data_IF_593778559817
#
_entry.id   IF_593778559817
#
_cell.length_a   1.000
_cell.length_b   1.000
_cell.length_c   1.000
_cell.angle_alpha   90.00
_cell.angle_beta   90.00
_cell.angle_gamma   90.00
#
_symmetry.space_group_name_H-M   'P 1'
#
loop_
_entity.id
_entity.type
_entity.pdbx_description
1 polymer ?
#
# COMPACT_ATOMS: atom_id res chain seq x y z
N UNK A 1 -10.84 23.67 36.98
CA UNK A 1 -12.26 23.72 35.97
C UNK A 1 -12.43 22.31 36.45
N UNK A 2 -13.69 22.59 36.94
CA UNK A 2 -14.45 21.00 36.88
C UNK A 2 -14.85 20.89 35.39
N UNK A 3 -14.58 19.60 35.21
CA UNK A 3 -14.62 19.07 33.76
C UNK A 3 -16.27 18.64 34.02
N UNK A 4 -17.03 18.39 32.23
CA UNK A 4 -18.20 18.43 32.37
C UNK A 4 -18.03 16.55 32.09
N UNK A 5 -19.40 15.89 33.06
CA UNK A 5 -19.50 14.66 32.60
C UNK A 5 -20.83 14.49 31.27
N UNK A 6 -20.50 13.82 30.67
CA UNK A 6 -21.66 14.04 29.49
C UNK A 6 -22.17 12.03 29.95
N UNK A 7 -23.67 12.41 29.55
CA UNK A 7 -24.63 11.39 29.25
C UNK A 7 -24.37 10.52 27.98
N UNK A 8 -24.89 9.25 27.87
CA UNK A 8 -25.12 8.68 26.69
C UNK A 8 -25.66 9.22 25.16
N UNK A 9 -26.78 9.90 25.72
CA UNK A 9 -27.38 10.62 24.61
C UNK A 9 -26.38 12.01 24.48
N UNK A 10 -25.85 12.68 25.24
CA UNK A 10 -25.29 14.01 24.84
C UNK A 10 -23.88 13.31 23.93
N UNK A 11 -23.16 12.20 24.27
CA UNK A 11 -22.42 11.81 23.23
C UNK A 11 -22.82 11.42 21.75
N UNK A 12 -24.01 10.61 22.05
CA UNK A 12 -24.80 10.18 21.06
C UNK A 12 -25.13 11.15 19.79
N UNK A 13 -25.39 12.29 20.66
CA UNK A 13 -26.15 13.58 19.63
C UNK A 13 -24.90 14.25 18.90
N UNK A 14 -24.09 14.13 20.09
CA UNK A 14 -22.65 15.12 19.79
C UNK A 14 -21.91 14.66 18.19
N UNK A 15 -21.62 13.23 18.31
CA UNK A 15 -21.16 12.01 16.88
C UNK A 15 -22.56 11.74 16.25
N UNK A 16 -23.54 12.03 16.29
CA UNK A 16 -24.65 11.62 15.46
C UNK A 16 -24.74 10.46 14.87
N UNK A 17 -24.75 9.97 16.02
CA UNK A 17 -24.79 8.05 16.07
C UNK A 17 -26.40 7.69 17.25
N UNK A 18 -25.94 6.20 17.33
CA UNK A 18 -26.97 5.65 17.94
C UNK A 18 -26.82 5.62 19.76
N UNK A 19 -28.10 5.97 20.34
CA UNK A 19 -27.28 5.81 21.60
C UNK A 19 -27.22 4.14 22.25
N UNK A 20 -27.74 3.42 21.32
CA UNK A 20 -27.02 1.98 21.88
C UNK A 20 -25.50 1.85 21.32
N UNK A 21 -24.98 2.37 20.61
CA UNK A 21 -23.39 2.23 19.79
C UNK A 21 -22.82 2.88 21.15
N UNK A 22 -23.18 4.57 21.65
CA UNK A 22 -22.43 4.36 22.87
C UNK A 22 -22.26 3.73 24.18
N UNK A 23 -24.12 2.74 24.08
CA UNK A 23 -24.20 2.22 25.79
C UNK A 23 -22.47 1.19 25.25
N UNK A 24 -23.06 0.56 24.29
CA UNK A 24 -21.97 -0.81 23.86
C UNK A 24 -20.66 -0.08 24.10
N UNK A 25 -19.79 1.10 23.78
CA UNK A 25 -19.01 1.33 23.62
C UNK A 25 -18.22 1.55 25.14
N UNK A 26 -18.97 1.85 26.19
CA UNK A 26 -19.04 1.81 27.67
C UNK A 26 -19.09 0.98 28.05
N UNK A 27 -19.70 -0.14 27.61
CA UNK A 27 -19.91 -1.40 28.38
C UNK A 27 -18.52 -2.48 28.10
N UNK A 28 -18.36 -2.12 27.28
CA UNK A 28 -17.04 -3.06 26.17
C UNK A 28 -15.71 -2.17 26.76
N UNK A 29 -15.85 -1.43 27.66
CA UNK A 29 -14.57 -0.59 28.08
C UNK A 29 -13.66 0.06 26.21
N UNK A 30 -14.33 0.47 25.12
CA UNK A 30 -13.76 0.56 24.61
C UNK A 30 -13.77 2.27 24.55
N UNK A 31 -14.55 3.51 25.00
CA UNK A 31 -14.51 4.29 26.00
C UNK A 31 -14.36 4.32 27.01
N UNK A 32 -13.44 5.07 28.02
CA UNK A 32 -13.42 5.18 29.47
C UNK A 32 -14.60 6.02 29.79
N UNK A 33 -15.55 5.33 30.76
CA UNK A 33 -16.64 5.98 31.04
C UNK A 33 -16.36 4.61 32.51
N UNK A 34 -17.80 5.78 33.39
CA UNK A 34 -17.97 5.54 35.02
C UNK A 34 -19.25 5.46 34.74
N UNK A 35 -19.72 4.53 35.81
CA UNK A 35 -21.27 4.74 36.13
C UNK A 35 -21.34 4.59 37.51
N UNK A 36 -22.73 5.94 37.54
CA UNK A 36 -23.03 6.40 38.51
C UNK A 36 -24.48 6.59 38.54
N UNK A 37 -24.30 5.26 39.81
CA UNK A 37 -25.54 4.78 39.95
C UNK A 37 -26.18 3.70 38.85
N UNK A 38 -27.08 4.22 38.18
CA UNK A 38 -27.71 3.56 36.87
C UNK A 38 -27.51 3.65 35.70
N UNK A 39 -26.93 5.16 35.50
CA UNK A 39 -26.34 5.46 34.56
C UNK A 39 -24.68 5.86 34.22
N UNK A 40 -24.36 5.62 32.78
CA UNK A 40 -22.84 6.13 32.48
C UNK A 40 -22.84 7.13 32.53
N UNK A 41 -21.36 7.68 32.70
CA UNK A 41 -20.94 9.11 32.44
C UNK A 41 -19.26 9.05 31.54
N UNK A 42 -19.25 10.22 31.15
CA UNK A 42 -18.16 9.97 30.37
C UNK A 42 -17.52 10.93 30.58
N UNK A 43 -16.33 11.61 31.07
CA UNK A 43 -15.41 12.91 31.20
C UNK A 43 -15.38 13.10 29.68
N UNK A 44 -15.67 14.61 29.23
CA UNK A 44 -15.37 15.00 28.06
C UNK A 44 -13.57 15.00 27.59
N UNK A 45 -12.88 15.14 28.44
CA UNK A 45 -11.91 15.10 28.60
C UNK A 45 -10.91 13.38 27.53
N UNK A 46 -12.10 12.56 28.23
CA UNK A 46 -11.92 11.14 27.86
C UNK A 46 -12.66 10.94 26.29
N UNK A 47 -13.35 11.39 25.95
CA UNK A 47 -14.21 11.44 24.51
C UNK A 47 -13.42 12.22 23.66
N UNK A 48 -12.54 13.08 24.02
CA UNK A 48 -11.60 14.41 23.25
C UNK A 48 -10.40 13.45 22.73
N UNK A 49 -10.10 12.60 23.88
CA UNK A 49 -8.80 11.48 24.01
C UNK A 49 -9.03 10.47 22.83
N UNK A 50 -10.21 9.70 23.49
CA UNK A 50 -10.67 8.71 22.06
C UNK A 50 -10.81 9.31 20.75
N UNK A 51 -11.84 10.15 20.33
CA UNK A 51 -12.16 10.56 19.04
C UNK A 51 -10.39 11.09 18.83
N UNK A 52 -9.66 11.46 19.24
CA UNK A 52 -8.29 11.81 18.50
C UNK A 52 -7.27 10.76 18.58
N UNK A 53 -7.42 9.47 19.50
CA UNK A 53 -7.44 8.26 19.14
C UNK A 53 -7.89 8.05 17.89
N UNK A 54 -8.86 7.89 17.85
CA UNK A 54 -9.72 7.50 16.42
C UNK A 54 -9.14 8.15 14.99
N UNK A 55 -8.88 9.26 15.43
CA UNK A 55 -8.66 10.25 13.85
C UNK A 55 -6.89 9.82 13.91
N UNK A 56 -6.01 9.65 14.74
CA UNK A 56 -5.09 9.26 14.55
C UNK A 56 -4.91 8.17 14.28
N UNK A 57 -5.58 7.00 14.33
CA UNK A 57 -5.85 5.56 14.14
C UNK A 57 -5.96 5.54 12.85
N UNK A 58 -7.32 6.72 12.31
CA UNK A 58 -7.59 6.41 10.38
C UNK A 58 -6.64 7.11 10.04
N UNK A 59 -5.72 8.06 10.40
CA UNK A 59 -4.44 9.03 9.95
C UNK A 59 -3.20 7.74 9.40
N UNK A 60 -3.03 7.38 10.53
CA UNK A 60 -1.97 6.14 10.49
C UNK A 60 -2.65 4.81 9.92
N UNK A 61 -4.22 4.58 9.73
CA UNK A 61 -4.01 3.56 8.52
C UNK A 61 -4.49 3.92 7.47
N UNK A 62 -4.43 5.06 6.67
CA UNK A 62 -4.13 5.33 5.62
C UNK A 62 -3.07 5.26 4.45
N UNK A 63 -3.55 5.09 3.44
CA UNK A 63 -2.19 4.50 2.29
C UNK A 63 -1.56 6.02 2.08
N UNK A 64 -1.99 6.99 2.40
CA UNK A 64 -0.90 8.65 2.48
C UNK A 64 -0.13 8.46 3.72
N UNK A 65 -0.49 7.75 4.60
CA UNK A 65 0.24 7.15 5.60
C UNK A 65 1.38 6.49 5.90
N UNK A 66 1.25 5.38 5.33
CA UNK A 66 1.76 4.67 4.94
C UNK A 66 3.07 5.20 4.12
N UNK A 67 3.06 5.72 3.25
CA UNK A 67 3.36 6.51 1.87
C UNK A 67 4.23 7.40 2.78
N UNK A 68 4.11 7.79 3.58
CA UNK A 68 4.35 9.39 4.28
C UNK A 68 5.42 8.67 5.35
N UNK A 69 5.23 7.92 6.26
CA UNK A 69 5.98 7.32 7.54
C UNK A 69 6.30 6.03 8.13
N UNK A 70 6.27 5.07 6.92
CA UNK A 70 6.30 3.30 7.06
C UNK A 70 6.73 3.02 6.24
N UNK A 71 7.46 3.24 5.14
CA UNK A 71 8.18 2.89 3.71
C UNK A 71 9.42 3.39 4.10
N UNK A 72 10.36 2.51 4.45
CA UNK A 72 11.82 3.01 4.90
C UNK A 72 12.84 1.57 3.99
N UNK A 73 13.71 1.66 3.03
CA UNK A 73 14.31 1.28 1.98
C UNK A 73 15.56 0.33 2.94
N UNK A 74 15.40 -0.66 2.29
CA UNK A 74 15.13 -1.54 1.28
C UNK A 74 13.63 -1.91 1.51
N UNK A 75 12.77 -1.79 0.85
CA UNK A 75 11.46 -2.57 0.99
C UNK A 75 10.49 -3.38 -0.60
N UNK A 76 10.67 -4.43 -0.41
CA UNK A 76 9.86 -5.34 -1.39
C UNK A 76 8.28 -5.61 -0.70
N UNK A 77 7.24 -4.69 -1.33
CA UNK A 77 5.97 -4.95 -0.59
C UNK A 77 4.76 -5.80 -1.46
N UNK A 78 4.50 -7.02 -1.04
CA UNK A 78 3.28 -7.52 -1.97
C UNK A 78 1.96 -6.73 -1.77
N UNK A 79 1.58 -6.28 -2.55
CA UNK A 79 0.10 -5.38 -2.09
C UNK A 79 -0.97 -6.76 -3.09
N UNK A 80 -2.07 -6.95 -2.35
CA UNK A 80 -2.66 -8.03 -2.55
C UNK A 80 -4.00 -6.91 -3.26
N UNK A 81 -4.89 -7.31 -4.52
CA UNK A 81 -5.49 -6.61 -5.28
C UNK A 81 -6.50 -7.38 -5.62
N UNK A 82 -8.09 -7.28 -5.69
CA UNK A 82 -9.13 -8.22 -6.63
C UNK A 82 -9.22 -7.82 -8.22
N UNK A 83 -8.92 -6.64 -8.42
CA UNK A 83 -9.25 -5.95 -9.66
C UNK A 83 -8.08 -5.06 -10.31
N UNK A 84 -8.05 -5.24 -11.80
CA UNK A 84 -6.92 -4.68 -12.66
C UNK A 84 -6.70 -3.19 -11.92
N UNK A 85 -8.25 -1.93 -12.33
CA UNK A 85 -8.65 -1.27 -11.97
C UNK A 85 -7.76 -0.43 -10.41
N UNK A 86 -7.57 -1.04 -9.82
CA UNK A 86 -6.76 -0.74 -8.31
C UNK A 86 -5.46 -0.74 -8.09
N UNK A 87 -4.90 -1.15 -9.42
CA UNK A 87 -3.52 -0.97 -9.71
C UNK A 87 -3.29 0.40 -9.73
N UNK A 88 -3.65 1.09 -11.06
CA UNK A 88 -4.04 2.47 -11.19
C UNK A 88 -4.16 3.42 -10.37
N UNK A 89 -5.28 2.97 -9.17
CA UNK A 89 -5.88 3.97 -8.20
C UNK A 89 -4.53 3.51 -7.24
N UNK A 90 -3.78 2.51 -6.94
CA UNK A 90 -2.46 2.87 -6.17
C UNK A 90 -1.48 3.64 -6.53
N UNK A 91 -0.96 3.00 -7.96
CA UNK A 91 0.44 3.50 -8.61
C UNK A 91 -0.50 5.21 -8.86
N UNK A 92 -1.00 6.34 -9.36
CA UNK A 92 -1.89 7.49 -8.69
C UNK A 92 -1.42 8.02 -7.45
N UNK A 93 -1.38 7.31 -6.35
CA UNK A 93 -0.70 8.05 -5.09
C UNK A 93 0.28 7.74 -4.81
N UNK A 94 1.01 6.80 -5.37
CA UNK A 94 1.98 5.94 -4.96
C UNK A 94 3.34 7.20 -5.68
N UNK A 95 3.22 7.06 -6.72
CA UNK A 95 4.47 7.70 -7.64
C UNK A 95 4.11 9.47 -7.37
N UNK A 96 3.10 10.13 -7.79
CA UNK A 96 3.33 11.64 -7.09
C UNK A 96 4.00 11.87 -5.52
N UNK A 97 3.86 10.86 -4.69
CA UNK A 97 4.19 10.77 -3.18
C UNK A 97 5.71 10.52 -3.68
N UNK A 98 6.42 9.79 -4.25
CA UNK A 98 8.18 9.24 -4.99
C UNK A 98 8.43 10.92 -5.68
N UNK A 99 7.13 11.66 -6.18
CA UNK A 99 8.03 12.62 -7.00
C UNK A 99 8.04 14.13 -6.16
N UNK A 100 7.05 14.44 -5.16
CA UNK A 100 7.44 15.11 -4.44
C UNK A 100 8.66 15.61 -3.16
N UNK A 101 8.90 14.20 -3.15
CA UNK A 101 9.90 13.67 -2.60
C UNK A 101 11.58 13.47 -3.28
N UNK A 102 11.21 13.94 -4.24
CA UNK A 102 12.69 14.11 -5.05
C UNK A 102 13.12 12.76 -5.63
N UNK A 103 12.31 11.54 -5.61
CA UNK A 103 12.38 10.60 -5.92
C UNK A 103 12.88 10.07 -7.37
N UNK A 104 13.72 9.39 -8.13
CA UNK A 104 13.52 8.84 -9.29
C UNK A 104 12.57 7.60 -8.84
N UNK A 105 12.13 7.28 -10.09
CA UNK A 105 11.09 6.03 -9.71
C UNK A 105 11.01 5.35 -11.27
N UNK A 106 10.47 3.90 -11.05
CA UNK A 106 10.38 2.80 -12.10
C UNK A 106 8.86 2.83 -12.19
N UNK A 107 8.67 2.30 -13.19
CA UNK A 107 7.20 1.01 -13.57
C UNK A 107 7.84 0.08 -14.56
N UNK A 108 7.87 -0.73 -13.72
CA UNK A 108 7.60 -2.05 -15.02
C UNK A 108 6.18 -2.36 -15.27
N UNK A 109 5.83 -2.77 -16.65
CA UNK A 109 4.67 -3.47 -17.00
C UNK A 109 4.96 -4.19 -17.63
N UNK A 110 4.12 -5.01 -16.79
CA UNK A 110 4.01 -6.95 -17.30
C UNK A 110 2.83 -6.93 -17.85
N UNK A 111 1.67 -6.34 -17.66
CA UNK A 111 0.38 -6.41 -18.57
C UNK A 111 0.26 -4.93 -18.83
N UNK A 112 0.39 -4.02 -18.43
CA UNK A 112 -0.53 -2.69 -18.89
C UNK A 112 0.73 -2.41 -20.33
N UNK A 113 -0.28 -1.70 -20.85
CA UNK A 113 0.62 -0.88 -22.13
C UNK A 113 1.49 0.25 -21.25
N UNK A 114 2.58 0.37 -21.52
CA UNK A 114 3.58 1.55 -20.91
C UNK A 114 2.90 3.01 -21.58
N UNK A 115 2.30 3.47 -22.97
CA UNK A 115 2.07 4.17 -23.10
C UNK A 115 0.60 4.79 -22.49
N UNK A 116 -0.19 3.45 -21.87
CA UNK A 116 -1.35 4.10 -20.77
C UNK A 116 -0.81 4.12 -19.78
N UNK A 117 0.02 3.76 -19.18
CA UNK A 117 0.81 3.83 -17.90
C UNK A 117 1.24 5.54 -17.92
N UNK A 118 2.18 5.89 -18.84
CA UNK A 118 2.58 7.08 -19.00
C UNK A 118 1.27 8.14 -19.20
N UNK A 119 0.02 8.43 -19.75
CA UNK A 119 -1.02 8.82 -19.86
C UNK A 119 -1.42 8.79 -18.39
N UNK A 120 -1.81 7.21 -17.78
CA UNK A 120 -2.41 7.67 -16.61
C UNK A 120 -1.82 8.57 -15.45
N UNK A 121 -0.09 8.41 -15.36
CA UNK A 121 0.63 9.53 -14.77
C UNK A 121 0.71 10.46 -15.21
N UNK A 122 0.35 10.79 -16.03
CA UNK A 122 0.08 12.23 -16.77
C UNK A 122 -1.41 13.35 -15.86
N UNK A 123 -2.13 12.22 -16.29
CA UNK A 123 -3.25 12.67 -15.53
C UNK A 123 -3.62 13.16 -14.12
N UNK A 124 -2.97 12.18 -13.65
CA UNK A 124 -2.75 12.58 -12.16
C UNK A 124 -1.44 14.11 -11.74
N UNK A 125 -1.17 14.81 -12.54
CA UNK A 125 -0.32 15.94 -12.46
C UNK A 125 1.34 15.28 -12.46
N UNK A 126 1.80 14.40 -12.93
CA UNK A 126 3.22 13.78 -13.06
C UNK A 126 3.62 14.52 -14.29
N UNK A 127 4.59 15.54 -14.79
CA UNK A 127 5.68 15.51 -15.64
C UNK A 127 6.33 14.61 -16.20
N UNK A 128 5.51 13.56 -16.82
CA UNK A 128 5.92 12.11 -17.60
C UNK A 128 7.26 12.76 -18.01
N UNK A 129 7.39 13.30 -19.58
CA UNK A 129 7.93 13.87 -20.57
C UNK A 129 9.22 13.73 -19.93
N UNK A 130 8.95 15.13 -19.07
CA UNK A 130 10.61 15.60 -18.80
C UNK A 130 11.16 15.03 -17.25
N UNK A 131 9.96 13.81 -16.38
CA UNK A 131 10.61 13.12 -15.79
C UNK A 131 11.45 12.30 -16.82
N UNK A 132 11.03 11.37 -17.66
CA UNK A 132 11.33 10.26 -18.89
C UNK A 132 12.89 11.14 -18.83
N UNK A 133 12.80 12.52 -19.95
CA UNK A 133 14.26 13.51 -20.21
C UNK A 133 15.13 13.50 -19.17
N UNK A 134 14.75 13.75 -17.80
CA UNK A 134 16.10 13.67 -17.09
C UNK A 134 16.08 12.34 -16.44
N UNK A 135 15.77 11.11 -17.04
CA UNK A 135 16.13 10.06 -16.27
C UNK A 135 15.28 9.83 -15.00
N UNK A 136 14.76 10.63 -14.46
CA UNK A 136 13.76 10.39 -12.90
C UNK A 136 13.29 9.59 -13.28
N UNK A 137 12.08 9.68 -14.31
CA UNK A 137 11.21 7.90 -14.44
C UNK A 137 11.57 6.82 -15.49
N UNK A 138 11.62 5.96 -15.16
CA UNK A 138 11.79 4.98 -16.34
C UNK A 138 10.34 4.66 -16.34
N UNK A 139 9.66 3.69 -17.86
CA UNK A 139 8.61 2.87 -17.89
C UNK A 139 9.17 1.62 -18.60
N UNK A 140 9.26 0.43 -17.94
CA UNK A 140 9.63 -0.26 -18.49
C UNK A 140 8.68 -1.24 -19.41
N UNK A 141 8.93 -1.79 -20.37
CA UNK A 141 7.99 -3.15 -20.80
C UNK A 141 8.55 -4.44 -20.44
N UNK A 142 8.51 -5.01 -19.20
CA UNK A 142 8.96 -6.06 -18.47
C UNK A 142 8.53 -7.26 -19.46
N UNK A 143 7.35 -7.62 -19.72
CA UNK A 143 7.33 -8.67 -20.38
C UNK A 143 7.91 -8.52 -21.56
N UNK A 144 7.80 -7.93 -22.45
CA UNK A 144 8.96 -8.01 -24.11
C UNK A 144 10.30 -8.60 -23.19
N UNK A 145 10.81 -7.88 -22.65
CA UNK A 145 12.22 -8.05 -21.69
C UNK A 145 12.63 -9.39 -21.07
N UNK A 146 11.38 -10.03 -20.72
CA UNK A 146 11.16 -11.18 -19.83
C UNK A 146 10.81 -12.25 -20.87
N UNK A 147 10.31 -12.06 -22.13
CA UNK A 147 10.18 -12.74 -23.20
C UNK A 147 11.41 -13.06 -24.09
N UNK A 148 12.44 -12.22 -24.51
CA UNK A 148 13.65 -12.19 -24.75
C UNK A 148 14.67 -12.39 -24.14
N UNK A 149 14.65 -12.32 -22.57
CA UNK A 149 16.20 -12.87 -21.90
C UNK A 149 15.60 -13.14 -20.81
N UNK A 150 14.44 -13.91 -20.49
CA UNK A 150 13.81 -14.06 -19.18
C UNK A 150 13.92 -13.96 -18.16
N UNK A 151 13.98 -14.26 -16.52
CA UNK A 151 13.73 -13.59 -15.30
C UNK A 151 15.25 -12.82 -15.49
N UNK A 152 16.54 -13.21 -15.78
CA UNK A 152 17.96 -12.69 -15.56
C UNK A 152 17.79 -11.35 -16.59
N UNK A 153 17.05 -11.53 -17.81
CA UNK A 153 16.96 -9.87 -18.45
C UNK A 153 16.31 -8.91 -17.38
N UNK A 154 15.20 -9.33 -16.64
CA UNK A 154 14.66 -8.68 -16.10
C UNK A 154 14.97 -8.02 -14.71
N UNK A 155 16.05 -8.88 -13.82
CA UNK A 155 16.75 -8.97 -13.03
C UNK A 155 17.75 -7.93 -13.34
N UNK A 156 18.41 -7.99 -14.19
CA UNK A 156 20.00 -7.49 -15.11
C UNK A 156 19.25 -5.61 -14.83
N UNK A 157 17.76 -5.44 -15.57
CA UNK A 157 17.22 -4.02 -15.46
C UNK A 157 17.58 -3.31 -14.12
N UNK A 158 17.04 -3.92 -13.30
CA UNK A 158 16.90 -3.28 -11.62
C UNK A 158 18.35 -3.09 -11.60
N UNK A 159 19.32 -3.74 -11.28
CA UNK A 159 20.72 -3.82 -11.11
C UNK A 159 21.27 -2.34 -12.57
N UNK A 160 21.05 -2.44 -13.48
CA UNK A 160 21.65 -1.77 -14.20
C UNK A 160 20.99 -0.03 -13.91
N UNK A 161 19.67 -0.15 -13.28
CA UNK A 161 18.77 1.16 -13.36
C UNK A 161 19.41 1.72 -11.77
N UNK A 162 19.49 1.08 -10.59
CA UNK A 162 19.88 1.30 -9.52
C UNK A 162 21.02 1.92 -9.33
N UNK A 163 22.30 1.14 -10.60
CA UNK A 163 23.56 1.32 -10.70
C UNK A 163 23.46 3.23 -11.37
N UNK A 164 22.68 3.43 -12.28
CA UNK A 164 22.61 4.50 -13.45
C UNK A 164 22.02 5.64 -12.46
N UNK A 165 21.03 5.33 -11.39
CA UNK A 165 21.13 6.72 -10.29
C UNK A 165 21.86 6.72 -9.15
N UNK A 166 23.43 6.20 -9.61
CA UNK A 166 24.41 6.31 -7.95
C UNK A 166 23.73 5.56 -6.98
N UNK A 167 23.17 4.46 -6.94
CA UNK A 167 22.22 3.53 -5.56
C UNK A 167 21.73 4.78 -4.98
N UNK A 168 20.86 5.89 -5.43
CA UNK A 168 19.97 7.06 -4.72
C UNK A 168 18.94 6.21 -4.13
N UNK A 169 17.99 6.37 -3.28
CA UNK A 169 16.99 6.03 -2.82
C UNK A 169 15.72 6.33 -3.89
N UNK A 170 15.00 5.12 -4.48
CA UNK A 170 13.99 5.17 -5.62
C UNK A 170 12.71 4.82 -5.02
N UNK A 171 11.99 4.96 -5.81
CA UNK A 171 10.12 4.38 -6.02
C UNK A 171 10.18 3.32 -6.81
N UNK A 172 9.47 2.46 -7.24
CA UNK A 172 8.73 1.20 -8.24
C UNK A 172 7.64 0.45 -7.89
N UNK A 173 7.27 0.04 -9.13
CA UNK A 173 5.96 -0.48 -9.05
C UNK A 173 6.43 -1.56 -10.43
N UNK A 174 6.07 -2.92 -9.86
CA UNK A 174 5.53 -3.81 -11.24
C UNK A 174 4.45 -4.63 -10.60
N UNK A 175 3.32 -4.62 -11.57
CA UNK A 175 1.97 -5.54 -11.04
C UNK A 175 2.33 -6.60 -12.18
N UNK A 176 1.46 -7.49 -11.17
CA UNK A 176 1.16 -8.86 -11.98
C UNK A 176 -0.36 -9.22 -11.94
N UNK A 177 -0.94 -9.97 -13.11
CA UNK A 177 -2.38 -10.72 -13.07
C UNK A 177 -1.93 -11.80 -13.05
N UNK A 178 -2.00 -12.79 -11.70
CA UNK A 178 -2.07 -14.10 -11.23
C UNK A 178 -2.58 -14.84 -12.45
N UNK A 179 -3.79 -14.69 -13.46
CA UNK A 179 -4.33 -16.02 -14.50
C UNK A 179 -3.21 -15.75 -15.34
N UNK A 180 -2.42 -14.83 -15.36
CA UNK A 180 -1.20 -14.83 -16.92
C UNK A 180 -0.47 -15.31 -16.51
N UNK A 181 -0.22 -16.07 -14.97
CA UNK A 181 1.09 -17.21 -14.50
C UNK A 181 0.73 -18.13 -14.05
N UNK A 182 -0.84 -19.09 -14.08
CA UNK A 182 -1.42 -19.79 -13.58
C UNK A 182 -0.73 -20.63 -14.44
N UNK A 183 -0.28 -21.11 -16.21
CA UNK A 183 0.10 -21.84 -16.38
C UNK A 183 1.88 -22.31 -16.33
N UNK A 184 2.32 -21.17 -15.66
CA UNK A 184 3.78 -21.72 -15.30
C UNK A 184 3.98 -20.86 -13.71
N UNK A 185 3.35 -21.02 -12.48
CA UNK A 185 3.20 -20.53 -11.29
C UNK A 185 4.54 -20.56 -10.84
N UNK A 186 4.80 -21.96 -10.68
CA UNK A 186 6.10 -22.33 -9.78
C UNK A 186 7.55 -21.31 -10.85
N UNK A 187 7.59 -21.40 -12.52
CA UNK A 187 8.63 -20.24 -12.91
C UNK A 187 8.33 -18.66 -12.37
N UNK A 188 6.89 -18.41 -12.04
CA UNK A 188 6.83 -17.21 -11.30
C UNK A 188 7.64 -17.03 -9.80
N UNK A 189 7.10 -18.11 -8.79
CA UNK A 189 7.95 -17.63 -8.05
C UNK A 189 8.82 -17.88 -7.57
N UNK A 190 9.90 -18.42 -8.79
CA UNK A 190 11.04 -18.50 -8.65
C UNK A 190 11.56 -17.15 -9.54
N UNK A 191 11.02 -16.48 -10.40
CA UNK A 191 11.48 -15.29 -10.59
C UNK A 191 11.24 -14.17 -9.56
N UNK A 192 10.11 -14.20 -8.38
CA UNK A 192 9.64 -13.71 -7.00
C UNK A 192 11.26 -13.82 -6.31
N UNK A 193 11.42 -14.86 -6.35
CA UNK A 193 12.45 -14.98 -5.41
C UNK A 193 13.82 -14.66 -5.34
N UNK A 194 13.86 -14.96 -6.75
CA UNK A 194 14.94 -13.58 -7.08
C UNK A 194 15.14 -12.65 -7.51
N UNK A 195 13.92 -11.89 -7.61
CA UNK A 195 13.64 -10.66 -7.87
C UNK A 195 13.63 -10.22 -6.36
N UNK A 196 13.47 -10.35 -5.20
CA UNK A 196 13.64 -10.33 -4.10
C UNK A 196 15.32 -10.34 -3.38
N UNK A 197 15.67 -11.34 -3.96
CA UNK A 197 17.35 -11.08 -3.25
C UNK A 197 17.89 -10.24 -4.00
N UNK A 198 17.69 -9.43 -5.06
CA UNK A 198 18.13 -8.20 -6.04
C UNK A 198 17.79 -6.82 -4.70
N UNK A 199 16.25 -7.00 -5.17
CA UNK A 199 15.89 -5.87 -4.25
C UNK A 199 16.22 -5.49 -2.97
N UNK A 200 16.31 -6.65 -2.41
CA UNK A 200 16.78 -6.71 -0.47
C UNK A 200 18.54 -5.62 -0.46
N UNK A 201 18.93 -5.59 -1.69
CA UNK A 201 20.10 -5.08 -1.63
C UNK A 201 20.52 -3.83 -2.36
N UNK A 202 19.23 -3.05 -2.94
CA UNK A 202 18.76 -2.04 -3.68
C UNK A 202 18.33 -0.89 -2.72
N UNK A 203 18.68 0.38 -2.34
CA UNK A 203 17.92 0.99 -1.90
C UNK A 203 16.23 1.91 -2.61
N UNK A 204 15.66 0.93 -2.82
CA UNK A 204 14.64 1.06 -3.35
C UNK A 204 13.55 1.10 -2.44
N UNK A 205 12.33 1.52 -2.39
CA UNK A 205 10.66 1.18 -2.29
C UNK A 205 9.88 0.63 -3.10
N UNK A 206 9.61 -1.00 -3.33
CA UNK A 206 8.97 -1.55 -4.48
C UNK A 206 7.76 -1.95 -4.16
N UNK A 207 6.89 -1.58 -4.75
CA UNK A 207 5.38 -2.35 -4.67
C UNK A 207 5.33 -3.34 -5.81
N UNK A 208 4.83 -4.40 -5.13
CA UNK A 208 4.23 -5.58 -6.16
C UNK A 208 3.25 -5.74 -6.12
N UNK A 209 2.13 -4.98 -6.70
CA UNK A 209 0.84 -5.17 -6.70
C UNK A 209 0.80 -6.43 -7.66
N UNK A 210 -0.26 -7.65 -7.32
CA UNK A 210 -0.73 -8.80 -7.84
C UNK A 210 -1.89 -8.48 -7.60
N UNK A 211 -2.97 -8.97 -8.70
CA UNK A 211 -4.07 -8.74 -9.23
C UNK A 211 -4.49 -10.35 -9.39
N UNK A 212 -5.45 -10.83 -8.47
CA UNK A 212 -6.41 -12.31 -8.01
C UNK A 212 -7.98 -11.84 -8.47
N UNK A 213 -8.19 -12.41 -9.59
CA UNK A 213 -9.54 -12.00 -9.85
C UNK A 213 -10.42 -13.44 -8.83
N UNK A 214 -11.30 -13.21 -7.97
CA UNK A 214 -12.04 -13.52 -7.42
C UNK A 214 -12.83 -14.71 -8.31
N UNK A 215 -13.05 -14.84 -9.19
CA UNK A 215 -13.43 -15.82 -10.77
C UNK A 215 -12.86 -17.09 -10.00
N UNK A 216 -11.98 -17.06 -9.77
CA UNK A 216 -10.99 -18.48 -9.35
C UNK A 216 -10.85 -19.36 -7.73
N UNK A 217 -11.13 -20.24 -7.41
CA UNK A 217 -11.44 -20.87 -6.44
C UNK A 217 -9.69 -21.06 -6.31
N UNK A 218 -9.16 -20.38 -5.24
CA UNK A 218 -7.73 -20.71 -5.15
C UNK A 218 -7.12 -19.99 -5.61
N UNK A 219 -7.36 -18.27 -5.69
CA UNK A 219 -6.36 -17.16 -6.49
C UNK A 219 -6.25 -16.49 -4.84
N UNK A 220 -6.76 -16.51 -3.86
CA UNK A 220 -6.34 -15.92 -2.78
C UNK A 220 -5.18 -16.79 -2.16
N UNK A 221 -5.42 -17.94 -2.12
CA UNK A 221 -4.43 -18.62 -1.45
C UNK A 221 -2.99 -18.92 -2.13
N UNK A 222 -2.78 -18.93 -3.79
CA UNK A 222 -2.23 -18.50 -4.81
C UNK A 222 -1.34 -17.26 -4.30
N UNK A 223 -2.13 -16.27 -3.67
CA UNK A 223 -1.18 -15.26 -3.50
C UNK A 223 -0.23 -15.00 -2.24
N UNK A 224 -0.58 -16.40 -1.65
CA UNK A 224 0.01 -16.49 0.34
C UNK A 224 1.31 -17.23 -0.44
N UNK A 225 1.43 -17.98 -1.59
CA UNK A 225 3.02 -18.38 -1.93
C UNK A 225 3.41 -17.24 -2.37
N UNK A 226 3.25 -16.26 -2.62
CA UNK A 226 4.15 -14.66 -2.91
C UNK A 226 5.03 -13.96 -1.47
N UNK A 227 3.68 -14.43 -0.13
CA UNK A 227 3.91 -13.55 1.06
C UNK A 227 6.01 -13.93 1.69
N UNK A 228 6.34 -15.01 1.15
CA UNK A 228 7.73 -15.09 1.72
C UNK A 228 8.78 -14.32 0.60
N UNK A 229 8.66 -14.10 -0.62
CA UNK A 229 9.34 -13.42 -1.08
C UNK A 229 9.48 -11.56 -1.12
N UNK A 230 8.48 -11.20 0.17
CA UNK A 230 8.30 -10.24 0.17
C UNK A 230 8.47 -9.90 1.92
N UNK A 231 8.93 -8.07 1.70
CA UNK A 231 9.50 -7.78 3.24
C UNK A 231 8.08 -7.51 3.90
N UNK A 232 7.02 -7.64 3.29
CA UNK A 232 5.70 -6.75 3.86
C UNK A 232 4.43 -7.09 2.68
N UNK A 233 3.71 -7.32 3.06
CA UNK A 233 2.28 -7.03 2.58
C UNK A 233 1.12 -6.29 2.93
N UNK A 234 0.53 -5.49 2.05
CA UNK A 234 -0.45 -4.03 1.99
C UNK A 234 -1.49 -4.57 1.93
N UNK A 235 -2.34 -4.45 2.59
CA UNK A 235 -4.08 -4.90 2.37
C UNK A 235 -4.54 -3.70 2.06
N UNK A 236 -5.60 -3.67 1.62
CA UNK A 236 -6.36 -2.86 1.50
C UNK A 236 -6.01 -1.23 0.94
N UNK A 237 -5.38 -0.75 0.33
CA UNK A 237 -4.83 0.34 -0.12
C UNK A 237 -5.72 1.42 -0.66
N UNK A 238 -7.21 0.98 -0.71
CA UNK A 238 -8.42 2.02 -1.27
C UNK A 238 -9.09 2.56 0.19
N UNK A 239 -9.17 2.00 1.24
CA UNK A 239 -9.87 2.13 1.95
C UNK A 239 -8.89 2.45 3.59
N UNK A 240 -9.07 1.63 3.73
CA UNK A 240 -7.98 1.19 5.45
C UNK A 240 -6.74 -0.09 5.16
N UNK A 241 -5.56 1.03 4.87
CA UNK A 241 -4.48 0.27 4.74
C UNK A 241 -4.09 -0.47 5.74
N UNK A 242 -3.53 -1.62 5.80
CA UNK A 242 -2.58 -2.05 6.84
C UNK A 242 -1.63 -2.72 5.91
N UNK A 243 -0.06 -2.10 6.56
CA UNK A 243 1.17 -3.10 5.94
C UNK A 243 1.52 -3.87 7.38
N UNK A 244 1.95 -5.01 6.87
CA UNK A 244 2.08 -6.12 7.86
C UNK A 244 3.80 -6.50 7.43
N UNK A 245 4.80 -6.11 8.47
CA UNK A 245 5.83 -6.45 7.89
C UNK A 245 6.36 -7.89 7.91
N UNK A 246 7.15 -8.74 7.37
CA UNK A 246 7.63 -10.18 7.44
C UNK A 246 8.70 -9.80 8.22
N UNK A 247 8.70 -10.71 9.56
CA UNK A 247 9.97 -10.61 10.56
C UNK A 247 10.63 -11.79 10.14
N UNK A 248 11.87 -11.80 9.36
CA UNK A 248 12.51 -12.79 9.02
C UNK A 248 13.28 -13.71 10.32
#
# INVERSE_FOLDING_TARGET
MLNRLLTIQEVAGYLQIDDNTVYRWCRESHIPAMKIGKEWRIDQRDLDAFLAGKRNSARTDSFEAILSHQLTPPEHILVMLTEPEKVFELEARFFPAAYERGYPMVKGCWWQHPDDVRQRLSQVGLPVADLEASGRLVVWDLWSVYRQAGADGVLARWNDQAAAWGNRVFWGSGSHLVDEWSSNWGAFLEYEERLHAVLSKLPGVLLCPCVATPAESGAVSTLLDLVPHHNGVLFRPDQRSILTRMVG
#
